data_IF_379592855218
#
_entry.id   IF_379592855218
#
_cell.length_a   1.000
_cell.length_b   1.000
_cell.length_c   1.000
_cell.angle_alpha   90.00
_cell.angle_beta   90.00
_cell.angle_gamma   90.00
#
_symmetry.space_group_name_H-M   'P 1'
#
loop_
_entity.id
_entity.type
_entity.pdbx_description
1 polymer ?
#
# COMPACT_ATOMS: atom_id res chain seq x y z
N UNK A 1 14.98 -13.64 1.65
CA UNK A 1 13.76 -13.75 1.38
C UNK A 1 12.59 -12.57 1.82
N UNK A 2 12.21 -11.77 1.25
CA UNK A 2 11.22 -10.84 1.95
C UNK A 2 9.97 -11.75 1.85
N UNK A 3 8.82 -12.58 3.09
CA UNK A 3 8.02 -12.70 2.42
C UNK A 3 6.61 -11.98 1.79
N UNK A 4 6.25 -12.34 0.58
CA UNK A 4 5.48 -11.26 -0.33
C UNK A 4 4.10 -11.31 0.69
N UNK A 5 3.37 -10.36 1.62
CA UNK A 5 2.52 -10.14 2.01
C UNK A 5 1.22 -9.97 1.39
N UNK A 6 0.09 -10.94 1.72
CA UNK A 6 -1.19 -11.16 0.88
C UNK A 6 -1.86 -9.95 0.97
N UNK A 7 -2.08 -9.09 0.39
CA UNK A 7 -2.95 -7.75 0.08
C UNK A 7 -4.63 -7.85 1.00
N UNK A 8 -4.81 -9.50 0.69
CA UNK A 8 -6.31 -9.92 1.03
C UNK A 8 -6.38 -10.27 3.13
N UNK A 9 -5.32 -10.93 3.24
CA UNK A 9 -4.85 -11.15 4.79
C UNK A 9 -4.83 -9.91 5.50
N UNK A 10 -4.01 -8.94 5.20
CA UNK A 10 -3.35 -8.18 5.44
C UNK A 10 -3.19 -6.73 4.81
N UNK A 11 -4.06 -5.64 3.95
CA UNK A 11 -3.67 -4.92 3.28
C UNK A 11 -3.40 -3.79 3.76
N UNK A 12 -2.93 -3.49 4.78
CA UNK A 12 -2.32 -2.32 5.70
C UNK A 12 -0.81 -2.59 5.27
N UNK A 13 -0.38 -4.23 6.09
CA UNK A 13 1.00 -4.54 6.27
C UNK A 13 1.30 -4.63 4.24
N UNK A 14 0.54 -5.08 3.64
CA UNK A 14 0.80 -4.96 1.68
C UNK A 14 1.29 -4.01 1.38
N UNK A 15 0.16 -2.46 1.54
CA UNK A 15 0.30 -1.31 1.12
C UNK A 15 1.97 -0.74 1.48
N UNK A 16 2.21 -0.96 3.14
CA UNK A 16 3.44 -0.49 3.93
C UNK A 16 4.73 -1.68 2.83
N UNK A 17 4.45 -2.44 2.87
CA UNK A 17 5.60 -3.38 1.45
C UNK A 17 6.00 -2.45 0.36
N UNK A 18 4.78 -2.63 -0.01
CA UNK A 18 4.34 -1.62 -1.40
C UNK A 18 5.32 -0.26 -1.52
N UNK A 19 5.15 0.45 -0.50
CA UNK A 19 5.49 1.90 -0.53
C UNK A 19 7.16 1.46 -0.03
N UNK A 20 7.70 0.81 0.60
CA UNK A 20 8.70 0.24 0.98
C UNK A 20 9.55 0.17 -0.62
N UNK A 21 9.38 -0.87 -1.18
CA UNK A 21 9.81 -1.29 -2.29
C UNK A 21 9.92 -0.05 -3.65
N UNK A 22 8.87 0.74 -3.45
CA UNK A 22 8.56 1.69 -4.54
C UNK A 22 9.79 3.13 -3.79
N UNK A 23 10.47 3.12 -3.00
CA UNK A 23 11.32 3.76 -2.35
C UNK A 23 12.67 3.07 -2.76
N UNK A 24 12.57 1.63 -2.39
CA UNK A 24 13.89 1.42 -2.88
C UNK A 24 13.94 1.35 -4.26
N UNK A 25 13.05 1.36 -5.01
CA UNK A 25 13.17 1.43 -6.58
C UNK A 25 13.24 2.66 -6.87
N UNK A 26 13.37 4.05 -5.85
CA UNK A 26 14.10 5.03 -6.25
C UNK A 26 12.91 5.89 -7.05
N UNK A 27 11.25 5.42 -7.01
CA UNK A 27 10.25 5.55 -7.37
C UNK A 27 9.50 7.19 -6.40
N UNK A 28 9.72 6.59 -5.22
CA UNK A 28 8.85 7.53 -4.17
C UNK A 28 10.35 8.27 -3.34
N UNK A 29 11.10 8.95 -4.03
CA UNK A 29 12.01 10.06 -3.52
C UNK A 29 13.38 9.96 -4.35
N UNK A 30 13.81 10.91 -5.59
CA UNK A 30 14.96 11.36 -5.83
C UNK A 30 14.64 12.09 -6.40
N UNK A 31 14.37 13.80 -5.48
CA UNK A 31 15.11 15.29 -5.29
C UNK A 31 14.10 16.01 -4.15
N UNK A 32 15.31 17.06 -3.25
CA UNK A 32 14.50 17.78 -2.61
C UNK A 32 13.75 17.50 -0.61
N UNK A 33 14.64 16.64 0.32
CA UNK A 33 14.36 16.72 1.36
C UNK A 33 13.16 17.19 2.12
N UNK A 34 12.31 18.20 1.49
CA UNK A 34 11.38 18.38 2.62
C UNK A 34 9.43 18.16 2.48
N UNK A 35 9.42 17.55 1.36
CA UNK A 35 8.21 17.26 0.97
C UNK A 35 8.26 16.08 0.32
N UNK A 36 9.06 15.15 0.78
CA UNK A 36 8.76 13.60 0.81
C UNK A 36 8.51 12.70 1.50
N UNK A 37 8.27 12.89 2.96
CA UNK A 37 6.89 12.48 4.43
C UNK A 37 5.92 12.27 3.66
N UNK A 38 5.43 13.67 3.67
CA UNK A 38 3.77 13.89 3.61
C UNK A 38 3.35 13.06 2.00
N UNK A 39 4.05 13.37 1.05
CA UNK A 39 3.78 12.41 -0.28
C UNK A 39 4.16 10.82 0.09
N UNK A 40 5.42 10.39 0.62
CA UNK A 40 4.91 8.87 0.75
C UNK A 40 3.57 8.33 2.01
N UNK A 41 3.57 9.39 2.82
CA UNK A 41 1.84 8.96 3.66
C UNK A 41 0.97 9.34 2.91
N UNK A 42 0.84 10.18 1.79
CA UNK A 42 -0.52 10.23 0.63
C UNK A 42 -0.16 9.13 -0.05
N UNK A 43 0.60 8.40 -0.38
CA UNK A 43 0.77 7.40 -1.17
C UNK A 43 0.32 6.08 -0.61
N UNK A 44 1.10 6.01 1.02
CA UNK A 44 0.50 4.96 1.60
C UNK A 44 -1.20 4.67 1.61
N UNK A 45 -1.72 6.02 1.74
CA UNK A 45 -2.87 6.27 2.26
C UNK A 45 -3.97 5.46 1.21
N UNK A 46 -3.47 6.61 0.11
CA UNK A 46 -4.18 6.03 -1.47
C UNK A 46 -4.04 4.19 -1.58
N UNK A 47 -2.96 3.66 -1.78
CA UNK A 47 -2.80 2.22 -1.33
C UNK A 47 -3.54 1.52 -0.45
N UNK A 48 -3.05 2.15 0.83
CA UNK A 48 -4.60 1.04 1.93
C UNK A 48 -5.57 1.13 1.48
N UNK A 49 -6.04 2.49 1.02
CA UNK A 49 -7.33 2.19 0.61
C UNK A 49 -7.72 1.76 -0.20
N UNK A 50 -7.61 1.75 -1.51
CA UNK A 50 -7.97 0.54 -2.69
C UNK A 50 -7.85 -0.64 -2.21
N UNK A 51 -6.58 -1.09 -1.14
CA UNK A 51 -6.57 -2.79 -1.09
C UNK A 51 -8.08 -2.77 -0.44
N UNK A 52 -8.12 -1.93 0.79
CA UNK A 52 -9.54 -2.04 1.64
C UNK A 52 -10.06 -2.40 1.02
N UNK A 53 -11.07 -1.20 -0.17
CA UNK A 53 -12.04 -0.85 -0.76
C UNK A 53 -11.81 -2.46 -1.79
N UNK A 54 -11.12 -2.96 -2.50
CA UNK A 54 -10.81 -3.84 -3.39
C UNK A 54 -11.62 -5.26 -2.75
N UNK A 55 -10.69 -5.78 -1.26
CA UNK A 55 -10.67 -6.78 -0.64
C UNK A 55 -11.64 -6.68 0.38
N UNK A 56 -11.87 -5.72 1.10
CA UNK A 56 -13.63 -5.87 1.92
C UNK A 56 -14.63 -6.01 1.29
N UNK A 57 -14.82 -4.96 0.23
CA UNK A 57 -16.30 -4.99 -0.68
C UNK A 57 -16.62 -6.29 -1.24
N UNK A 58 -15.57 -7.71 -0.78
CA UNK A 58 -16.16 -8.91 -1.47
C UNK A 58 -16.60 -9.64 0.10
N UNK A 59 -16.70 -9.30 0.74
CA UNK A 59 -17.66 -9.77 1.63
C UNK A 59 -19.17 -10.36 2.05
N UNK A 60 -19.39 -9.60 1.44
CA UNK A 60 -21.04 -9.78 0.84
C UNK A 60 -22.04 -10.23 -0.92
N UNK A 61 -21.00 -10.40 -1.10
CA UNK A 61 -21.35 -10.82 -3.10
C UNK A 61 -21.39 -12.43 -2.80
N UNK A 62 -21.52 -13.03 -1.73
CA UNK A 62 -21.46 -14.78 -2.11
C UNK A 62 -21.89 -15.44 -1.10
N UNK A 63 -23.51 -14.86 -0.66
CA UNK A 63 -24.13 -15.70 -0.22
C UNK A 63 -25.98 -15.87 -0.79
N UNK A 64 -26.22 -16.66 -0.78
CA UNK A 64 -27.55 -17.21 -1.97
C UNK A 64 -28.85 -16.34 -1.36
#
# INVERSE_FOLDING_TARGET
MSEIVDPKRNPSLAAQQLVVELIRAGKLGSSVIDRQAENVIQVFDSIEKHLNDKYQSGSDAGIF
#
